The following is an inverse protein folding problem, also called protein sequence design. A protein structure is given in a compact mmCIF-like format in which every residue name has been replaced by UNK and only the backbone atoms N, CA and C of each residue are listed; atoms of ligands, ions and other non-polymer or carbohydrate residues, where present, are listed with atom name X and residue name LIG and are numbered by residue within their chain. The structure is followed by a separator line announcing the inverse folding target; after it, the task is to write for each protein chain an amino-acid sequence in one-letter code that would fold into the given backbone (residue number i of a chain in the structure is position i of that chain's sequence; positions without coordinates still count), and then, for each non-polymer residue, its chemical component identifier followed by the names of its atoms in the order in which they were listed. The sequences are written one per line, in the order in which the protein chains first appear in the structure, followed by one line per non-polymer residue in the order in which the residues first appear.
data_IF_148066987876
#
_entry.id   IF_148066987876
#
_cell.length_a   1.000
_cell.length_b   1.000
_cell.length_c   1.000
_cell.angle_alpha   90.00
_cell.angle_beta   90.00
_cell.angle_gamma   90.00
#
_symmetry.space_group_name_H-M   'P 1'
#
loop_
_entity.id
_entity.type
_entity.pdbx_description
1 polymer ?
#
# COMPACT_ATOMS: atom_id res chain seq x y z
N UNK A 1 -14.79 -4.03 -4.06
CA UNK A 1 -13.42 -4.36 -5.03
C UNK A 1 -12.76 -5.53 -4.62
N UNK A 2 -12.21 -6.52 -5.91
CA UNK A 2 -11.33 -7.73 -5.41
C UNK A 2 -10.30 -7.03 -5.06
N UNK A 3 -9.90 -8.31 -4.29
CA UNK A 3 -8.19 -8.19 -3.05
C UNK A 3 -7.05 -7.88 -4.40
N UNK A 4 -6.09 -6.96 -4.68
CA UNK A 4 -5.55 -6.60 -5.22
C UNK A 4 -4.07 -6.94 -4.68
N UNK A 5 -2.98 -7.70 -5.09
CA UNK A 5 -1.80 -8.17 -4.63
C UNK A 5 -0.66 -7.44 -5.19
N UNK A 6 0.29 -6.86 -4.38
CA UNK A 6 1.31 -6.54 -5.10
C UNK A 6 2.82 -6.72 -4.08
N UNK A 7 3.46 -7.01 -5.00
CA UNK A 7 5.23 -7.33 -3.38
C UNK A 7 6.06 -6.77 -4.10
N UNK A 8 7.14 -7.01 -3.61
CA UNK A 8 8.61 -6.03 -3.19
C UNK A 8 9.48 -7.68 -2.81
N UNK A 9 10.72 -7.30 -3.85
CA UNK A 9 11.60 -8.30 -3.06
C UNK A 9 11.43 -9.63 -4.01
N UNK A 10 12.06 -10.97 -3.81
CA UNK A 10 13.63 -10.68 -2.82
C UNK A 10 14.18 -9.98 -3.91
N UNK A 11 15.54 -9.68 -3.33
CA UNK A 11 17.14 -9.19 -3.93
C UNK A 11 16.99 -7.76 -4.59
N UNK A 12 15.57 -7.41 -4.07
CA UNK A 12 15.71 -5.93 -4.67
C UNK A 12 17.06 -4.83 -4.02
N UNK A 13 16.97 -3.93 -4.36
CA UNK A 13 18.17 -2.53 -4.25
C UNK A 13 17.19 -1.92 -3.15
N UNK A 14 17.16 -1.58 -1.53
CA UNK A 14 16.56 -1.05 -1.09
C UNK A 14 17.32 0.31 -0.94
N UNK A 15 16.13 1.48 -0.91
CA UNK A 15 14.64 0.75 -0.62
C UNK A 15 14.15 0.58 -1.57
N UNK A 16 13.24 -0.05 -1.42
CA UNK A 16 12.50 -0.56 -2.83
C UNK A 16 10.89 -0.48 -2.63
N UNK A 17 10.46 0.76 -3.31
CA UNK A 17 8.57 0.23 -3.79
C UNK A 17 7.90 -0.64 -4.75
N UNK A 18 6.38 -0.97 -3.49
CA UNK A 18 6.08 -2.02 -4.87
C UNK A 18 5.55 -1.40 -6.14
N UNK A 19 4.87 -1.96 -6.62
CA UNK A 19 3.30 -1.01 -7.46
C UNK A 19 2.43 -0.26 -6.51
N UNK A 20 2.13 0.80 -7.40
CA UNK A 20 0.75 1.08 -6.70
C UNK A 20 -0.98 0.34 -6.75
N UNK A 21 -1.36 0.56 -5.72
CA UNK A 21 -3.09 -0.08 -5.87
C UNK A 21 -3.96 0.85 -5.64
N UNK A 22 -4.71 0.83 -6.73
CA UNK A 22 -5.77 2.20 -6.43
C UNK A 22 -6.65 2.17 -5.57
N UNK A 23 -7.23 2.73 -5.19
CA UNK A 23 -8.52 2.13 -4.01
C UNK A 23 -9.86 3.34 -4.42
N UNK A 24 -10.90 2.29 -4.07
CA UNK A 24 -12.47 3.33 -4.36
C UNK A 24 -12.50 3.91 -3.52
N UNK A 25 -12.37 5.57 -3.63
CA UNK A 25 -12.15 6.28 -2.48
C UNK A 25 -13.70 7.31 -2.38
N UNK A 26 -14.49 6.51 -3.86
CA UNK A 26 -16.05 6.87 -3.88
C UNK A 26 -16.92 6.04 -2.96
N UNK A 27 -16.32 4.50 -2.60
CA UNK A 27 -17.04 3.49 -2.42
C UNK A 27 -17.41 3.57 -0.98
N UNK A 28 -16.83 4.73 -0.27
CA UNK A 28 -16.62 4.50 1.09
C UNK A 28 -16.37 2.82 2.10
N UNK A 29 -16.45 2.83 3.32
CA UNK A 29 -16.05 2.02 4.01
C UNK A 29 -14.51 1.94 4.56
N UNK A 30 -14.40 0.59 4.99
CA UNK A 30 -12.69 0.55 5.31
C UNK A 30 -11.79 -0.24 3.82
N UNK A 31 -10.67 -0.32 3.84
CA UNK A 31 -9.49 -1.04 3.22
C UNK A 31 -8.87 -1.94 4.57
N UNK A 32 -8.86 -3.23 4.15
CA UNK A 32 -7.98 -4.03 4.95
C UNK A 32 -6.65 -4.25 3.80
N UNK A 33 -5.96 -4.73 4.58
CA UNK A 33 -4.34 -4.45 4.09
C UNK A 33 -3.70 -5.95 4.67
N UNK A 34 -3.54 -6.55 4.05
CA UNK A 34 -2.61 -7.86 4.91
C UNK A 34 -1.35 -8.34 3.77
N UNK A 35 0.06 -7.97 5.30
CA UNK A 35 0.90 -8.13 4.64
C UNK A 35 2.17 -9.25 5.06
N UNK A 36 2.36 -9.87 3.95
CA UNK A 36 2.96 -11.93 4.11
C UNK A 36 4.60 -10.71 4.30
N UNK A 37 5.08 -11.21 5.34
CA UNK A 37 6.65 -11.43 5.32
C UNK A 37 7.32 -12.61 4.47
N UNK A 38 8.46 -12.62 4.12
CA UNK A 38 9.16 -13.73 3.85
C UNK A 38 10.92 -13.67 4.25
N UNK A 39 11.02 -14.00 4.96
CA UNK A 39 12.64 -13.32 5.21
C UNK A 39 13.33 -12.51 6.30
N UNK A 40 14.27 -12.20 5.46
CA UNK A 40 14.21 -10.45 6.76
C UNK A 40 13.66 -9.56 6.14
N UNK A 41 13.07 -8.73 6.82
CA UNK A 41 12.80 -6.97 5.93
C UNK A 41 12.55 -6.44 7.07
N UNK A 42 12.18 -5.35 6.74
CA UNK A 42 11.61 -3.97 7.31
C UNK A 42 11.15 -3.28 6.04
N UNK A 43 9.71 -3.44 6.52
CA UNK A 43 8.98 -2.23 5.38
C UNK A 43 7.76 -1.43 6.26
N UNK A 44 7.29 -0.67 5.42
CA UNK A 44 6.14 0.50 5.50
C UNK A 44 5.12 0.31 4.83
N UNK A 45 4.04 0.29 5.08
CA UNK A 45 2.50 0.77 3.97
C UNK A 45 2.75 1.88 4.41
N UNK A 46 2.85 2.37 3.07
CA UNK A 46 2.37 4.03 2.08
C UNK A 46 1.16 4.17 1.53
N UNK A 47 0.61 5.44 1.97
CA UNK A 47 -0.19 5.88 1.50
C UNK A 47 -0.15 7.37 0.56
N UNK A 48 -0.81 7.33 -0.41
CA UNK A 48 -0.74 8.82 -1.36
C UNK A 48 -1.99 9.45 -2.07
N UNK A 49 -2.55 10.67 -1.93
CA UNK A 49 -3.56 11.06 -2.55
C UNK A 49 -3.56 11.78 -3.63
N UNK A 50 -2.17 12.26 -4.43
CA UNK A 50 -1.97 12.44 -5.07
C UNK A 50 -2.40 11.49 -6.14
N UNK A 51 -2.98 11.73 -7.65
CA UNK A 51 -3.37 11.48 -8.60
C UNK A 51 -2.83 11.53 -9.97
N UNK A 52 -1.93 10.89 -10.54
CA UNK A 52 -1.43 11.20 -11.83
C UNK A 52 -2.08 10.98 -12.94
N UNK A 53 -4.00 10.98 -12.96
CA UNK A 53 -5.23 10.98 -13.80
C UNK A 53 -6.00 11.74 -13.51
N UNK A 54 -5.42 12.62 -12.77
CA UNK A 54 -6.61 13.55 -12.11
C UNK A 54 -6.85 14.89 -13.15
N UNK A 55 -8.07 14.47 -13.84
CA UNK A 55 -8.08 16.19 -14.61
C UNK A 55 -8.16 17.23 -14.64
N UNK A 56 -7.84 17.65 -13.73
CA UNK A 56 -7.55 19.22 -13.10
C UNK A 56 -6.34 19.35 -12.06
N UNK A 57 -5.54 18.65 -11.63
CA UNK A 57 -4.25 18.22 -11.24
C UNK A 57 -3.72 17.18 -11.16
N UNK A 58 -3.02 16.93 -11.83
CA UNK A 58 -2.73 15.20 -12.32
C UNK A 58 -1.25 16.04 -11.96
N UNK A 59 -0.44 14.95 -10.89
CA UNK A 59 0.54 14.59 -10.15
C UNK A 59 1.60 13.59 -11.00
N UNK A 60 2.44 13.75 -11.47
CA UNK A 60 3.43 12.14 -11.91
C UNK A 60 3.61 11.43 -11.15
N UNK A 61 3.59 10.56 -11.28
CA UNK A 61 3.94 9.49 -11.06
C UNK A 61 4.88 9.76 -9.52
N UNK A 62 6.45 10.32 -10.69
CA UNK A 62 7.53 10.08 -9.24
C UNK A 62 7.59 11.44 -8.94
N UNK A 63 6.49 12.28 -8.58
CA UNK A 63 6.18 13.76 -7.78
C UNK A 63 5.06 13.11 -7.21
N UNK A 64 4.65 12.09 -6.85
CA UNK A 64 3.76 11.87 -5.67
C UNK A 64 4.06 12.18 -4.24
N UNK A 65 2.93 12.62 -3.65
CA UNK A 65 3.99 12.55 -2.07
C UNK A 65 3.48 11.06 -1.25
N UNK A 66 4.06 10.47 -0.72
CA UNK A 66 4.27 9.19 -0.02
C UNK A 66 4.37 9.52 1.42
N UNK A 67 2.98 9.01 2.31
CA UNK A 67 2.89 8.96 3.72
C UNK A 67 2.98 7.69 4.46
N UNK A 68 3.64 7.32 5.51
CA UNK A 68 3.69 5.89 6.31
C UNK A 68 2.31 6.04 6.83
N UNK A 69 1.34 4.67 6.79
CA UNK A 69 0.36 4.45 7.08
C UNK A 69 0.19 4.93 8.31
N UNK A 70 -1.19 5.53 9.04
CA UNK A 70 -1.49 5.56 10.57
C UNK A 70 -1.32 4.84 11.48
N UNK A 71 -1.09 3.39 10.82
CA UNK A 71 -1.73 2.31 11.54
C UNK A 71 -0.04 1.84 12.04
N UNK A 72 0.89 1.99 13.23
CA UNK A 72 2.15 1.84 13.18
C UNK A 72 2.58 0.38 13.34
N UNK A 73 1.75 -0.77 12.88
CA UNK A 73 1.78 -1.97 12.69
C UNK A 73 2.46 -2.29 11.34
N UNK A 74 1.85 -1.84 10.47
CA UNK A 74 2.77 -1.63 9.28
C UNK A 74 3.43 -0.40 8.75
N UNK A 75 4.27 -0.03 10.04
CA UNK A 75 5.43 0.92 9.93
C UNK A 75 6.65 0.47 10.18
N UNK A 76 7.59 0.44 9.76
CA UNK A 76 9.08 -0.29 9.74
C UNK A 76 8.91 -1.87 10.65
N UNK A 77 7.89 -2.56 9.87
CA UNK A 77 7.02 -3.98 10.45
C UNK A 77 8.39 -4.67 9.78
N UNK A 78 8.51 -6.09 10.60
CA UNK A 78 9.65 -6.69 10.92
C UNK A 78 8.84 -8.02 10.30
N UNK A 79 7.67 -8.52 10.68
CA UNK A 79 7.04 -9.58 10.31
C UNK A 79 5.51 -8.95 9.82
N UNK A 80 4.78 -10.32 9.42
CA UNK A 80 3.70 -10.57 8.53
C UNK A 80 2.41 -9.95 9.70
N UNK A 81 1.95 -8.75 9.18
CA UNK A 81 1.02 -8.08 9.68
C UNK A 81 -0.54 -7.58 9.03
N UNK A 82 -1.74 -7.50 9.64
CA UNK A 82 -2.94 -7.09 8.96
C UNK A 82 -3.11 -5.77 9.71
N UNK A 83 -3.52 -5.32 8.65
CA UNK A 83 -3.72 -3.51 9.02
C UNK A 83 -5.05 -3.16 8.40
N UNK A 84 -5.92 -2.06 8.59
CA UNK A 84 -6.98 -1.50 8.13
C UNK A 84 -6.53 0.25 7.87
N UNK A 85 -7.21 0.32 6.90
CA UNK A 85 -7.38 2.05 6.29
C UNK A 85 -8.77 2.24 6.72
N UNK A 86 -9.22 3.58 7.70
CA UNK A 86 -10.09 4.23 8.12
C UNK A 86 -10.36 5.38 7.16
N UNK A 87 -9.33 5.78 6.58
CA UNK A 87 -9.39 6.73 5.75
C UNK A 87 -8.99 6.34 4.42
N UNK A 88 -9.67 6.61 3.73
CA UNK A 88 -9.47 5.63 1.95
C UNK A 88 -8.37 7.04 1.59
N UNK A 89 -7.00 6.53 1.25
CA UNK A 89 -6.26 7.02 0.40
C UNK A 89 -6.19 7.00 -1.24
N UNK A 90 -6.09 7.59 -2.34
CA UNK A 90 -6.42 7.42 -3.59
C UNK A 90 -5.35 6.43 -4.20
N UNK A 91 -4.18 6.01 -3.23
CA UNK A 91 -3.43 5.07 -3.44
C UNK A 91 -2.41 4.41 -2.53
N UNK A 92 -2.37 3.02 -2.78
CA UNK A 92 -1.37 2.74 -1.10
C UNK A 92 -0.56 1.67 -1.88
N UNK A 93 0.76 1.62 -1.47
CA UNK A 93 1.73 0.53 -1.77
C UNK A 93 3.00 0.10 -0.42
N UNK A 94 3.71 -0.96 -0.62
CA UNK A 94 4.16 -1.22 0.25
C UNK A 94 6.00 -0.84 -0.14
N UNK A 95 6.44 0.19 1.22
CA UNK A 95 8.25 0.02 0.53
C UNK A 95 9.05 -0.76 1.45
N UNK A 96 9.78 -1.95 0.97
CA UNK A 96 10.82 -2.13 1.89
C UNK A 96 11.99 -1.41 2.20
N UNK A 97 11.77 -1.02 2.95
CA UNK A 97 13.31 -0.18 3.36
C UNK A 97 14.16 -0.49 3.42
N UNK A 98 14.89 -2.14 4.50
CA UNK A 98 15.73 -2.80 4.61
C UNK A 98 15.40 -4.46 4.11
N UNK A 99 16.19 -5.29 3.98
CA UNK A 99 16.58 -6.71 4.07
C UNK A 99 16.32 -7.08 2.64
N UNK A 100 16.70 -8.64 2.54
CA UNK A 100 16.58 -9.24 1.44
C UNK A 100 15.77 -10.08 1.54
N UNK A 101 14.64 -10.26 2.24
CA UNK A 101 13.79 -10.83 2.08
C UNK A 101 12.44 -10.02 0.97
N UNK A 102 11.23 -10.30 1.23
CA UNK A 102 10.16 -10.30 -0.06
C UNK A 102 8.83 -9.87 1.14
N UNK A 103 8.40 -8.78 0.89
CA UNK A 103 6.51 -8.50 1.22
C UNK A 103 5.62 -8.56 0.32
N UNK A 104 4.84 -9.16 0.01
CA UNK A 104 3.51 -9.28 -0.50
C UNK A 104 2.74 -8.33 0.14
N UNK A 105 1.62 -7.66 -0.28
CA UNK A 105 0.91 -6.51 0.61
C UNK A 105 -0.89 -6.97 -0.21
N UNK A 106 -1.45 -7.39 -0.01
CA UNK A 106 -3.15 -7.99 -0.50
C UNK A 106 -4.32 -6.60 0.18
N UNK A 107 -4.64 -6.30 -0.86
CA UNK A 107 -5.71 -5.29 -0.14
C UNK A 107 -6.88 -5.56 -0.77
N UNK A 108 -7.50 -5.39 0.23
CA UNK A 108 -9.37 -5.70 0.21
C UNK A 108 -10.29 -4.73 0.53
N UNK A 109 -10.72 -3.85 -0.20
CA UNK A 109 -11.62 -2.64 0.13
C UNK A 109 -13.12 -2.87 0.51
N UNK A 110 -13.79 -3.11 1.81
CA UNK A 110 -15.48 -3.07 1.62
C UNK A 110 -15.88 -2.17 1.73
N UNK A 111 -16.87 -2.17 1.11
CA UNK A 111 -18.00 -1.60 0.77
C UNK A 111 -19.46 -1.87 0.30
N UNK A 112 -20.19 -1.11 0.31
CA UNK A 112 -21.43 -1.61 -0.65
C UNK A 112 -21.65 -1.31 -2.24
N UNK A 113 -21.39 -2.74 -2.84
CA UNK A 113 -20.98 -2.85 -4.11
C UNK A 113 -22.37 -2.54 -4.56
N UNK A 114 -23.22 -2.32 -5.27
CA UNK A 114 -24.70 -2.83 -6.20
C UNK A 114 -24.51 -3.18 -6.47
N UNK A 115 -25.10 -4.43 -6.64
CA UNK A 115 -24.82 -5.37 -8.05
C UNK A 115 -26.35 -5.35 -8.86
#
# INVERSE_FOLDING_TARGET
MRPITVSVGPGATTPAGSGMVRLDTWAGGNASVQCVASGTVNYTVQTSNDDPNDPVSPVAVGSMTWSASPDSLVVAATASQMSSLTSIPVFCRVLLNSGTGSVTMTVAQSGVVPY
#
